data_IF_801574515200
#
_entry.id   IF_801574515200
#
_cell.length_a   1.000
_cell.length_b   1.000
_cell.length_c   1.000
_cell.angle_alpha   90.00
_cell.angle_beta   90.00
_cell.angle_gamma   90.00
#
_symmetry.space_group_name_H-M   'P 1'
#
loop_
_entity.id
_entity.type
_entity.pdbx_description
1 polymer ?
#
# COMPACT_ATOMS: atom_id res chain seq x y z
N UNK A 1 48.31 -12.94 5.86
CA UNK A 1 46.82 -12.03 5.96
C UNK A 1 46.73 -13.07 6.50
N UNK A 2 45.39 -12.25 7.90
CA UNK A 2 45.09 -13.17 8.89
C UNK A 2 43.85 -13.21 8.71
N UNK A 3 43.18 -14.76 8.96
CA UNK A 3 42.08 -15.32 8.47
C UNK A 3 40.92 -14.66 9.03
N UNK A 4 41.20 -13.76 10.19
CA UNK A 4 40.17 -12.69 11.05
C UNK A 4 39.80 -12.04 10.72
N UNK A 5 40.75 -10.70 10.01
CA UNK A 5 40.48 -10.20 9.09
C UNK A 5 39.60 -10.47 8.10
N UNK A 6 40.05 -11.28 7.43
CA UNK A 6 39.33 -11.80 6.05
C UNK A 6 37.65 -12.02 5.79
N UNK A 7 37.72 -12.73 7.72
CA UNK A 7 36.37 -12.90 7.81
C UNK A 7 35.77 -11.41 8.39
N UNK A 8 36.21 -10.74 8.93
CA UNK A 8 35.50 -9.93 9.29
C UNK A 8 35.32 -8.54 7.96
N UNK A 9 36.11 -8.46 6.92
CA UNK A 9 36.01 -7.57 5.60
C UNK A 9 34.50 -8.06 4.65
N UNK A 10 34.97 -9.55 5.07
CA UNK A 10 34.00 -10.05 4.39
C UNK A 10 31.93 -10.04 4.98
N UNK A 11 32.27 -9.87 6.64
CA UNK A 11 30.80 -9.56 6.79
C UNK A 11 30.48 -8.14 7.09
N UNK A 12 31.72 -7.08 7.00
CA UNK A 12 31.10 -5.54 6.32
C UNK A 12 30.61 -5.42 5.32
N UNK A 13 31.03 -6.51 4.09
CA UNK A 13 30.65 -6.57 2.35
C UNK A 13 29.29 -6.83 2.43
N UNK A 14 29.09 -7.57 3.34
CA UNK A 14 27.44 -8.26 3.25
C UNK A 14 26.16 -7.19 3.74
N UNK A 15 26.38 -6.04 3.96
CA UNK A 15 25.24 -5.10 4.64
C UNK A 15 24.35 -4.71 3.08
N UNK A 16 23.39 -5.57 3.14
CA UNK A 16 22.91 -5.42 2.12
C UNK A 16 21.74 -3.92 2.59
N UNK A 17 22.07 -2.80 1.35
CA UNK A 17 21.52 -1.68 1.11
C UNK A 17 19.79 -2.23 1.63
N UNK A 18 19.22 -1.53 2.35
CA UNK A 18 17.80 -0.88 2.31
C UNK A 18 17.54 0.27 1.65
N UNK A 19 18.15 0.18 0.44
CA UNK A 19 17.76 1.51 -0.88
C UNK A 19 16.68 1.33 -1.26
N UNK A 20 15.95 2.31 -1.44
CA UNK A 20 14.85 2.60 -2.10
C UNK A 20 15.28 2.51 -3.74
N UNK A 21 14.60 1.35 -4.05
CA UNK A 21 14.35 0.95 -5.61
C UNK A 21 13.84 2.15 -6.25
N UNK A 22 13.85 2.17 -7.52
CA UNK A 22 13.19 2.79 -7.96
C UNK A 22 11.46 3.14 -8.29
N UNK A 23 11.02 1.75 -8.01
CA UNK A 23 9.42 1.46 -7.50
C UNK A 23 9.41 2.46 -6.48
N UNK A 24 10.14 2.81 -5.81
CA UNK A 24 9.22 3.64 -4.54
C UNK A 24 9.86 5.23 -4.75
N UNK A 25 10.45 5.52 -5.51
CA UNK A 25 11.09 6.70 -5.98
C UNK A 25 9.76 7.43 -6.88
N UNK A 26 9.39 6.50 -7.70
CA UNK A 26 8.34 7.19 -8.76
C UNK A 26 7.24 7.70 -7.78
N UNK A 27 6.80 8.66 -7.99
CA UNK A 27 5.35 9.87 -7.71
C UNK A 27 4.53 9.58 -8.40
N UNK A 28 4.24 9.11 -9.55
CA UNK A 28 3.45 9.50 -10.43
C UNK A 28 3.47 7.81 -11.64
N UNK A 29 1.97 7.94 -11.62
CA UNK A 29 1.98 6.53 -12.73
C UNK A 29 2.58 6.84 -14.05
N UNK A 30 3.20 5.90 -14.60
CA UNK A 30 3.79 5.60 -15.59
C UNK A 30 2.31 5.70 -16.60
N UNK A 31 2.52 6.55 -17.44
CA UNK A 31 1.48 7.08 -18.82
C UNK A 31 1.11 5.66 -19.88
N UNK A 32 0.24 5.48 -20.27
CA UNK A 32 -0.05 4.40 -21.08
C UNK A 32 -1.17 3.61 -20.84
N UNK A 33 -1.42 2.36 -22.00
CA UNK A 33 -2.94 2.25 -21.59
C UNK A 33 -2.78 0.69 -19.90
N UNK A 34 -3.71 0.78 -19.49
CA UNK A 34 -3.82 0.09 -18.15
C UNK A 34 -2.96 -1.23 -18.68
N UNK A 35 -2.02 -1.37 -17.99
CA UNK A 35 -1.58 -2.87 -18.12
C UNK A 35 -0.62 -3.84 -16.75
N UNK A 36 -1.39 -4.58 -16.47
CA UNK A 36 -0.32 -5.51 -14.83
C UNK A 36 0.19 -6.19 -15.61
N UNK A 37 1.67 -6.20 -15.37
CA UNK A 37 2.88 -7.01 -15.96
C UNK A 37 3.33 -8.11 -15.16
N UNK A 38 3.81 -9.22 -15.39
CA UNK A 38 4.38 -9.87 -14.53
C UNK A 38 3.60 -10.87 -13.22
N UNK A 39 3.64 -11.33 -12.37
CA UNK A 39 3.08 -12.20 -11.20
C UNK A 39 3.17 -10.91 -9.66
N UNK A 40 1.72 -11.83 -8.80
CA UNK A 40 1.50 -10.62 -7.81
C UNK A 40 2.75 -9.81 -7.03
N UNK A 41 3.64 -11.03 -7.14
CA UNK A 41 4.53 -10.99 -5.96
C UNK A 41 6.03 -10.76 -6.72
N UNK A 42 5.73 -10.29 -8.56
CA UNK A 42 6.80 -10.26 -8.72
C UNK A 42 6.27 -9.54 -10.18
N UNK A 43 6.01 -8.01 -10.33
CA UNK A 43 5.47 -7.40 -11.33
C UNK A 43 5.50 -5.88 -11.21
N UNK A 44 4.91 -5.44 -11.76
CA UNK A 44 4.61 -4.00 -12.33
C UNK A 44 3.29 -3.44 -12.72
N UNK A 45 2.54 -2.37 -12.94
CA UNK A 45 1.54 -1.72 -13.35
C UNK A 45 2.17 -0.52 -14.40
N UNK A 46 1.75 -0.71 -15.47
CA UNK A 46 1.65 0.62 -16.50
C UNK A 46 0.23 1.53 -16.44
N UNK A 47 -0.10 2.65 -16.25
CA UNK A 47 -1.22 2.78 -16.65
C UNK A 47 -2.12 3.05 -15.52
N UNK A 48 -1.62 3.02 -14.19
CA UNK A 48 -2.30 2.58 -12.84
C UNK A 48 -3.01 3.92 -12.89
N UNK A 49 -4.10 3.58 -12.25
CA UNK A 49 -5.36 4.54 -11.61
C UNK A 49 -5.07 4.97 -10.48
N UNK A 50 -6.12 6.00 -10.30
CA UNK A 50 -5.73 6.50 -8.56
C UNK A 50 -7.03 6.24 -8.26
N UNK A 51 -7.27 5.53 -6.76
CA UNK A 51 -8.46 5.85 -6.04
C UNK A 51 -8.59 7.23 -5.30
N UNK A 52 -9.80 7.78 -5.45
CA UNK A 52 -10.43 8.72 -5.23
C UNK A 52 -10.20 9.05 -3.92
N UNK A 53 -9.31 10.18 -3.22
CA UNK A 53 -8.97 9.83 -1.79
C UNK A 53 -10.38 10.69 -0.82
N UNK A 54 -11.44 11.68 -1.79
CA UNK A 54 -12.42 11.48 -1.02
C UNK A 54 -13.41 10.77 -1.35
N UNK A 55 -14.36 10.17 -0.29
CA UNK A 55 -15.07 9.50 -0.79
C UNK A 55 -16.27 9.38 0.44
N UNK A 56 -17.49 9.56 0.47
CA UNK A 56 -18.86 9.22 1.11
C UNK A 56 -18.80 7.54 1.31
N UNK A 57 -18.04 6.80 0.63
CA UNK A 57 -18.63 5.42 1.08
C UNK A 57 -17.35 4.23 1.82
N UNK A 58 -16.28 5.05 1.45
CA UNK A 58 -14.76 4.89 2.05
C UNK A 58 -13.85 5.64 2.32
N UNK A 59 -13.05 5.34 3.24
CA UNK A 59 -12.05 6.13 3.75
C UNK A 59 -10.34 5.62 3.13
N UNK A 60 -9.66 5.72 2.51
CA UNK A 60 -8.00 5.68 2.57
C UNK A 60 -7.23 6.13 3.14
N UNK A 61 -6.92 4.82 4.05
CA UNK A 61 -5.80 4.63 5.49
C UNK A 61 -4.19 5.17 5.00
N UNK A 62 -3.60 5.64 5.61
CA UNK A 62 -2.35 5.96 4.93
C UNK A 62 -1.46 6.55 3.80
N UNK A 63 -2.17 7.50 3.59
CA UNK A 63 -2.41 8.35 1.87
C UNK A 63 -0.64 8.85 1.95
N UNK A 64 0.18 9.14 3.22
CA UNK A 64 1.56 9.27 3.17
C UNK A 64 2.24 8.48 2.74
N UNK A 65 2.16 7.56 2.22
CA UNK A 65 2.84 6.51 1.74
C UNK A 65 2.42 6.16 0.15
N UNK A 66 1.59 6.57 -0.35
CA UNK A 66 1.08 7.18 -1.83
C UNK A 66 1.32 5.42 -2.49
N UNK A 67 0.10 4.49 -1.42
CA UNK A 67 0.01 3.40 -1.95
C UNK A 67 -2.03 2.89 -2.27
N UNK A 68 -2.19 3.86 -3.03
CA UNK A 68 -3.77 3.61 -3.34
C UNK A 68 -3.79 4.22 -4.60
N UNK A 69 -2.70 3.34 -5.35
CA UNK A 69 -2.85 3.35 -6.97
C UNK A 69 -3.43 1.98 -7.15
N UNK A 70 -3.66 1.62 -8.76
CA UNK A 70 -3.52 0.27 -9.22
C UNK A 70 -4.27 0.03 -10.80
N UNK A 71 -4.76 -1.52 -10.66
CA UNK A 71 -5.61 -0.91 -12.09
C UNK A 71 -6.93 -0.72 -12.00
N UNK A 72 -7.59 0.07 -13.12
CA UNK A 72 -8.38 0.39 -13.42
C UNK A 72 -10.11 -0.39 -12.82
N UNK A 73 -9.94 -1.47 -13.03
CA UNK A 73 -10.89 -2.86 -12.80
C UNK A 73 -10.69 -2.91 -11.21
N UNK A 74 -9.44 -2.43 -10.22
CA UNK A 74 -9.76 -2.63 -8.90
C UNK A 74 -9.83 -1.65 -8.23
N UNK A 75 -10.29 -0.58 -8.63
CA UNK A 75 -10.46 0.66 -8.73
C UNK A 75 -12.51 1.01 -8.55
N UNK A 76 -12.97 0.66 -9.78
CA UNK A 76 -13.86 0.26 -9.99
C UNK A 76 -15.00 -0.57 -8.97
N UNK A 77 -13.73 -1.60 -8.45
CA UNK A 77 -14.39 -2.66 -7.97
C UNK A 77 -14.30 -2.01 -6.09
N UNK A 78 -13.16 -1.30 -5.55
CA UNK A 78 -13.41 -1.09 -4.20
C UNK A 78 -14.66 0.01 -4.52
N UNK A 79 -15.02 0.82 -5.60
CA UNK A 79 -16.09 1.71 -5.43
C UNK A 79 -17.55 1.08 -5.23
N UNK A 80 -17.42 0.01 -6.49
CA UNK A 80 -18.72 -0.48 -6.22
C UNK A 80 -19.22 -1.70 -4.94
N UNK A 81 -18.02 -2.00 -4.32
CA UNK A 81 -18.13 -2.75 -3.00
C UNK A 81 -18.33 -1.83 -1.96
N UNK A 82 -17.69 -0.66 -2.18
CA UNK A 82 -17.78 0.47 -0.53
C UNK A 82 -19.14 0.76 -0.89
N UNK A 83 -19.66 1.22 -1.83
CA UNK A 83 -21.38 1.95 -2.56
C UNK A 83 -22.17 0.85 -1.69
N UNK A 84 -22.10 -0.17 -1.81
CA UNK A 84 -22.79 -1.62 -1.48
C UNK A 84 -22.87 -1.65 -0.11
N UNK A 85 -21.69 -1.53 0.63
CA UNK A 85 -21.13 -1.82 1.92
C UNK A 85 -22.44 -0.74 2.85
N UNK A 86 -22.00 0.86 2.18
CA UNK A 86 -22.73 2.01 2.36
C UNK A 86 -24.39 2.05 2.23
N UNK A 87 -24.58 1.36 1.56
CA UNK A 87 -25.71 1.48 1.48
C UNK A 87 -26.89 0.09 1.35
N UNK A 88 -26.35 -1.05 2.00
CA UNK A 88 -26.68 -1.83 3.54
C UNK A 88 -26.53 -1.36 4.73
N UNK A 89 -26.27 -0.14 4.84
CA UNK A 89 -25.97 0.14 6.47
C UNK A 89 -24.73 -0.33 7.26
N UNK A 90 -24.04 -0.96 6.55
CA UNK A 90 -23.18 -1.73 7.22
C UNK A 90 -22.17 -0.85 7.53
N UNK A 91 -21.78 0.08 7.43
CA UNK A 91 -20.43 1.61 7.81
C UNK A 91 -19.49 1.68 6.53
N UNK A 92 -18.61 2.36 6.72
CA UNK A 92 -17.47 3.02 5.73
C UNK A 92 -16.52 2.08 5.59
N UNK A 93 -16.22 1.66 4.29
CA UNK A 93 -15.07 0.81 4.30
C UNK A 93 -13.72 1.52 4.61
N UNK A 94 -12.94 1.04 5.08
CA UNK A 94 -11.43 1.74 5.24
C UNK A 94 -10.18 0.50 4.42
N UNK A 95 -9.76 1.54 3.59
CA UNK A 95 -9.23 0.86 2.18
C UNK A 95 -7.55 1.53 2.85
N UNK A 96 -6.88 -0.15 2.44
CA UNK A 96 -5.36 0.03 3.11
C UNK A 96 -4.91 -0.21 1.94
N UNK A 97 -3.31 -0.78 2.18
CA UNK A 97 -2.40 -0.40 0.79
C UNK A 97 -3.07 -1.30 -0.66
N UNK A 98 -3.03 -0.45 -1.61
CA UNK A 98 -3.06 -0.69 -3.17
C UNK A 98 -1.84 -1.11 -3.50
N UNK A 99 -1.50 -0.59 -4.04
CA UNK A 99 0.21 -0.55 -5.14
C UNK A 99 0.37 0.81 -4.98
N UNK A 100 1.89 0.99 -5.36
CA UNK A 100 2.68 2.22 -5.54
C UNK A 100 2.33 2.97 -6.58
N UNK A 101 2.92 3.66 -7.28
CA UNK A 101 2.22 4.17 -8.74
C UNK A 101 2.76 3.57 -9.89
N UNK A 102 3.64 3.03 -9.70
CA UNK A 102 4.23 1.90 -10.83
C UNK A 102 3.71 0.41 -10.47
N UNK A 103 3.43 0.00 -9.69
CA UNK A 103 3.67 -1.24 -8.68
C UNK A 103 4.97 -1.65 -8.38
N UNK A 104 5.47 -2.74 -8.29
CA UNK A 104 6.74 -3.07 -8.43
C UNK A 104 6.63 -3.48 -6.10
N UNK A 105 7.96 -3.90 -5.87
CA UNK A 105 7.64 -4.10 -4.54
C UNK A 105 7.83 -2.96 -3.71
N UNK A 106 7.08 -3.36 -2.34
CA UNK A 106 7.35 -2.42 -1.25
C UNK A 106 8.37 -2.67 -0.47
N UNK A 107 9.34 -1.46 0.06
CA UNK A 107 10.30 -1.33 0.88
C UNK A 107 10.21 -1.78 2.36
N UNK A 108 8.60 -3.07 2.47
CA UNK A 108 8.45 -3.37 3.39
C UNK A 108 6.99 -3.62 3.44
N UNK A 109 6.25 -4.64 4.27
CA UNK A 109 4.73 -4.80 4.02
C UNK A 109 4.53 -6.27 3.54
N UNK A 110 3.26 -6.25 2.39
CA UNK A 110 3.21 -6.92 2.16
C UNK A 110 3.83 -7.33 0.96
N UNK A 111 3.91 -8.74 -0.09
CA UNK A 111 5.42 -8.76 -1.21
C UNK A 111 4.43 -8.44 -2.79
N UNK A 112 3.09 -8.81 -2.34
CA UNK A 112 2.24 -9.05 -3.42
C UNK A 112 1.29 -8.04 -4.12
N UNK A 113 1.25 -6.91 -3.62
CA UNK A 113 0.70 -5.77 -4.17
C UNK A 113 1.47 -5.04 -5.64
N UNK A 114 2.56 -6.07 -6.54
CA UNK A 114 3.19 -5.00 -7.06
C UNK A 114 2.58 -4.80 -8.60
N UNK A 115 1.34 -5.62 -8.72
CA UNK A 115 0.78 -5.55 -9.81
C UNK A 115 -0.61 -4.86 -10.40
N UNK A 116 -0.97 -3.91 -8.83
CA UNK A 116 -2.16 -3.19 -8.93
C UNK A 116 -3.22 -3.90 -9.14
N UNK A 117 -3.14 -5.53 -8.89
CA UNK A 117 -4.70 -5.98 -8.86
C UNK A 117 -5.56 -6.30 -7.50
N UNK A 118 -4.67 -5.72 -6.48
CA UNK A 118 -5.46 -6.39 -4.81
C UNK A 118 -5.15 -5.10 -4.35
N UNK A 119 -5.95 -5.26 -3.11
CA UNK A 119 -5.86 -4.17 -1.98
C UNK A 119 -5.97 -4.81 -0.60
N UNK A 120 -5.25 -4.04 0.55
CA UNK A 120 -5.95 -4.71 1.38
C UNK A 120 -7.10 -3.99 2.28
N UNK A 121 -7.92 -4.60 2.86
CA UNK A 121 -9.42 -4.31 3.28
C UNK A 121 -8.94 -4.55 4.98
N UNK A 122 -9.63 -3.09 5.38
CA UNK A 122 -9.24 -3.70 7.28
C UNK A 122 -10.72 -3.69 7.69
N UNK A 123 -11.46 -4.35 8.14
CA UNK A 123 -12.37 -5.05 8.54
C UNK A 123 -13.13 -3.91 9.52
N UNK A 124 -14.03 -3.00 9.15
CA UNK A 124 -14.57 -2.22 10.10
C UNK A 124 -16.03 -2.18 9.63
N UNK A 125 -16.23 -3.02 10.02
CA UNK A 125 -18.00 -2.92 10.25
C UNK A 125 -18.13 -2.68 11.39
N UNK A 126 -19.35 -1.33 11.20
CA UNK A 126 -19.81 -0.20 12.05
C UNK A 126 -19.66 -0.49 13.83
N UNK A 127 -18.96 0.54 14.16
CA UNK A 127 -19.22 1.71 15.14
C UNK A 127 -18.51 2.43 15.29
N UNK A 128 -18.87 3.94 15.36
CA UNK A 128 -17.91 4.86 15.40
C UNK A 128 -17.37 5.17 13.73
N UNK A 129 -17.38 5.98 13.65
CA UNK A 129 -16.08 6.75 12.47
C UNK A 129 -14.85 7.24 13.01
N UNK A 130 -14.13 6.48 13.27
CA UNK A 130 -12.75 6.44 13.91
C UNK A 130 -12.01 7.62 13.56
N UNK A 131 -12.13 8.76 13.80
CA UNK A 131 -11.31 10.03 13.87
C UNK A 131 -10.79 9.87 12.41
N UNK A 132 -11.45 10.93 11.52
CA UNK A 132 -10.50 11.49 10.43
C UNK A 132 -9.44 12.03 10.43
N UNK A 133 -8.63 12.68 11.86
CA UNK A 133 -7.61 12.56 12.21
C UNK A 133 -6.66 11.55 12.52
N UNK A 134 -6.76 10.63 12.91
CA UNK A 134 -6.28 9.07 13.88
C UNK A 134 -5.66 8.20 11.70
N UNK A 135 -6.68 8.25 11.04
CA UNK A 135 -6.42 8.10 9.73
C UNK A 135 -4.88 8.91 9.02
N UNK A 136 -4.68 10.12 9.40
CA UNK A 136 -3.96 10.97 8.57
C UNK A 136 -2.90 11.35 9.09
N UNK A 137 -2.61 11.22 10.79
CA UNK A 137 -1.67 11.53 11.49
C UNK A 137 -0.36 9.89 11.15
N UNK A 138 0.66 11.21 11.02
CA UNK A 138 2.12 10.36 10.17
C UNK A 138 2.31 9.68 11.50
N UNK A 139 2.88 8.47 11.43
CA UNK A 139 3.33 7.33 11.99
C UNK A 139 4.49 7.74 12.47
N UNK A 140 4.14 7.87 13.77
CA UNK A 140 5.47 8.13 14.98
C UNK A 140 4.73 8.64 16.42
N UNK A 141 5.45 8.23 17.56
CA UNK A 141 5.07 7.86 18.92
C UNK A 141 3.95 6.79 18.91
N UNK A 142 4.80 5.67 19.99
CA UNK A 142 3.76 4.46 20.24
C UNK A 142 2.74 4.62 21.18
N UNK A 143 1.37 3.90 20.79
CA UNK A 143 0.11 4.11 21.93
C UNK A 143 0.67 2.61 22.56
N UNK A 144 0.41 1.97 23.33
CA UNK A 144 -0.02 1.27 24.07
C UNK A 144 -1.10 0.73 24.44
N UNK A 145 -2.27 -0.04 23.44
CA UNK A 145 -3.27 -0.40 23.37
C UNK A 145 -3.40 -0.95 24.90
N UNK A 146 -4.96 -0.58 25.60
CA UNK A 146 -5.47 -1.57 27.14
C UNK A 146 -6.29 -2.42 26.16
N UNK A 147 -5.89 -4.16 26.39
CA UNK A 147 -6.72 -4.83 26.21
C UNK A 147 -8.22 -4.79 26.78
N UNK A 148 -9.36 -5.18 26.86
CA UNK A 148 -10.55 -5.98 26.92
C UNK A 148 -10.85 -7.10 26.38
#
# INVERSE_FOLDING_TARGET
MNKTAIALLALLASSASLAATPWQKITQPVPGSAQSIGSFSNGCIVGADTLPIQSEHYQVMRTDQRRYFGHPDLVMFIQRLSSQVSNLGMGTVLIGDMGMPAGGRFNGGHASHQTGTGCRYLSATAENSLDLRAALAPASTGLSFPRR
#
